data_IF_804305935398
#
_entry.id   IF_804305935398
#
_cell.length_a   1.000
_cell.length_b   1.000
_cell.length_c   1.000
_cell.angle_alpha   90.00
_cell.angle_beta   90.00
_cell.angle_gamma   90.00
#
_symmetry.space_group_name_H-M   'P 1'
#
loop_
_entity.id
_entity.type
_entity.pdbx_description
1 polymer ?
#
# COMPACT_ATOMS: atom_id res chain seq x y z
N UNK A 1 -75.38 24.72 48.91
CA UNK A 1 -74.68 24.81 50.78
C UNK A 1 -73.99 24.01 50.59
N UNK A 2 -72.14 23.94 50.49
CA UNK A 2 -71.25 25.06 50.42
C UNK A 2 -70.46 24.76 52.34
N UNK A 3 -69.23 24.56 52.03
CA UNK A 3 -68.10 24.93 53.40
C UNK A 3 -67.53 23.50 53.21
N UNK A 4 -66.12 23.48 52.05
CA UNK A 4 -64.77 24.48 52.82
C UNK A 4 -64.19 23.72 54.17
N UNK A 5 -63.01 23.76 54.15
CA UNK A 5 -62.23 23.67 53.73
C UNK A 5 -60.81 23.21 54.66
N UNK A 6 -59.70 22.86 53.88
CA UNK A 6 -58.36 22.46 54.63
C UNK A 6 -57.67 21.06 55.45
N UNK A 7 -57.43 20.35 54.01
CA UNK A 7 -56.31 18.98 54.82
C UNK A 7 -55.33 19.27 55.24
N UNK A 8 -54.94 18.61 56.30
CA UNK A 8 -54.25 18.24 56.96
C UNK A 8 -52.64 17.61 56.27
N UNK A 9 -51.47 18.01 55.88
CA UNK A 9 -50.54 16.63 55.99
C UNK A 9 -49.03 17.33 56.76
N UNK A 10 -48.30 15.95 57.21
CA UNK A 10 -47.23 16.18 58.24
C UNK A 10 -45.91 16.53 58.28
N UNK A 11 -45.80 16.72 60.13
CA UNK A 11 -44.44 16.23 60.45
C UNK A 11 -43.46 16.24 59.24
N UNK A 12 -42.33 16.95 59.81
CA UNK A 12 -40.32 16.62 59.36
C UNK A 12 -40.00 16.26 60.97
N UNK A 13 -39.02 15.43 60.56
CA UNK A 13 -38.36 14.58 61.76
C UNK A 13 -37.21 15.48 61.83
N UNK A 14 -36.97 15.41 63.26
CA UNK A 14 -35.36 15.91 63.97
C UNK A 14 -34.17 15.11 63.05
N UNK A 15 -32.96 15.99 63.46
CA UNK A 15 -31.85 15.38 62.65
C UNK A 15 -30.80 15.20 63.61
N UNK A 16 -29.93 14.43 63.92
CA UNK A 16 -28.89 13.82 64.86
C UNK A 16 -27.70 14.47 64.43
N UNK A 17 -27.24 15.29 65.79
CA UNK A 17 -26.05 16.23 65.75
C UNK A 17 -24.35 15.72 66.02
N UNK A 18 -23.75 16.62 65.40
CA UNK A 18 -22.39 16.62 64.48
C UNK A 18 -20.86 15.64 65.76
N UNK A 19 -21.19 15.10 66.34
CA UNK A 19 -20.35 14.61 67.63
C UNK A 19 -19.88 13.39 67.28
N UNK A 20 -20.60 12.77 67.10
CA UNK A 20 -20.41 11.09 67.24
C UNK A 20 -19.38 10.33 65.87
N UNK A 21 -19.46 10.85 64.77
CA UNK A 21 -19.01 10.78 63.50
C UNK A 21 -16.56 10.77 63.51
N UNK A 22 -16.65 11.86 64.63
CA UNK A 22 -14.85 11.37 64.78
C UNK A 22 -14.04 11.04 65.22
N UNK A 23 -15.22 9.85 65.60
CA UNK A 23 -14.23 8.91 66.80
C UNK A 23 -14.03 7.74 66.19
N UNK A 24 -14.48 7.22 65.01
CA UNK A 24 -14.34 5.86 64.70
C UNK A 24 -13.32 6.48 63.16
N UNK A 25 -13.47 7.29 62.74
CA UNK A 25 -12.08 7.20 61.93
C UNK A 25 -10.75 7.22 61.83
N UNK A 26 -10.42 7.33 63.49
CA UNK A 26 -8.75 7.40 63.85
C UNK A 26 -8.31 5.81 63.79
N UNK A 27 -9.39 4.76 64.04
CA UNK A 27 -8.79 3.55 64.56
C UNK A 27 -8.69 2.65 63.20
N UNK A 28 -9.88 3.00 62.73
CA UNK A 28 -9.99 2.56 60.62
C UNK A 28 -8.14 3.03 59.98
N UNK A 29 -7.39 4.43 60.08
CA UNK A 29 -6.81 4.39 59.31
C UNK A 29 -5.61 3.71 60.18
N UNK A 30 -5.50 3.67 61.28
CA UNK A 30 -4.00 2.37 61.86
C UNK A 30 -4.57 1.44 61.52
N UNK A 31 -5.39 0.37 61.42
CA UNK A 31 -5.14 -0.43 61.16
C UNK A 31 -5.34 -0.69 59.08
N UNK A 32 -5.69 0.64 58.54
CA UNK A 32 -4.94 0.06 57.08
C UNK A 32 -3.78 0.15 56.93
N UNK A 33 -2.97 1.03 57.68
CA UNK A 33 -1.40 1.49 58.24
C UNK A 33 -0.43 0.32 58.36
N UNK A 34 -1.16 -0.22 59.37
CA UNK A 34 -0.33 -1.76 59.59
C UNK A 34 -0.74 -3.22 58.88
N UNK A 35 -1.64 -2.89 57.95
CA UNK A 35 -2.21 -3.38 56.81
C UNK A 35 -1.18 -3.02 55.26
N UNK A 36 -0.38 -1.87 55.36
CA UNK A 36 -0.08 -1.72 53.75
C UNK A 36 2.08 -2.27 53.93
N UNK A 37 1.79 -2.50 56.05
CA UNK A 37 3.83 -1.99 56.19
C UNK A 37 4.37 -3.57 55.60
N UNK A 38 2.90 -4.95 55.53
CA UNK A 38 3.26 -6.33 55.57
C UNK A 38 3.28 -6.48 53.84
N UNK A 39 3.32 -5.80 53.13
CA UNK A 39 3.14 -6.33 51.60
C UNK A 39 4.56 -6.16 51.16
N UNK A 40 5.53 -5.94 51.94
CA UNK A 40 7.13 -5.34 51.46
C UNK A 40 8.13 -6.29 51.36
N UNK A 41 7.60 -7.67 51.30
CA UNK A 41 8.62 -9.13 50.98
C UNK A 41 8.06 -9.79 50.49
N UNK A 42 7.29 -9.98 49.50
CA UNK A 42 7.07 -11.22 48.82
C UNK A 42 8.48 -11.70 48.12
N UNK A 43 8.82 -12.60 48.48
CA UNK A 43 10.18 -13.16 47.92
C UNK A 43 9.86 -13.32 46.07
N UNK A 44 10.95 -12.11 45.57
CA UNK A 44 10.72 -12.10 44.15
C UNK A 44 11.59 -13.49 43.57
N UNK A 45 10.67 -14.68 43.35
CA UNK A 45 10.88 -16.18 43.02
C UNK A 45 11.66 -15.19 41.61
N UNK A 46 12.95 -15.88 41.58
CA UNK A 46 14.34 -15.64 40.45
C UNK A 46 13.49 -16.23 39.23
N UNK A 47 12.86 -15.66 38.65
CA UNK A 47 12.47 -16.55 36.82
C UNK A 47 13.65 -17.22 36.47
N UNK A 48 12.46 -18.59 36.32
CA UNK A 48 13.90 -19.85 35.67
C UNK A 48 14.26 -19.35 34.66
N UNK A 49 15.88 -19.61 33.98
CA UNK A 49 16.14 -18.80 32.90
C UNK A 49 15.51 -19.76 32.00
N UNK A 50 14.87 -19.35 30.75
CA UNK A 50 14.37 -19.41 29.49
C UNK A 50 15.51 -20.09 28.81
N UNK A 51 15.40 -21.41 28.20
CA UNK A 51 16.30 -21.54 27.09
C UNK A 51 15.84 -22.07 25.88
N UNK A 52 16.13 -21.32 24.72
CA UNK A 52 14.93 -21.44 23.12
C UNK A 52 16.69 -22.25 22.46
N UNK A 53 16.68 -23.59 21.79
CA UNK A 53 17.70 -23.62 20.68
C UNK A 53 16.75 -23.80 18.87
N UNK A 54 17.30 -23.34 18.27
CA UNK A 54 17.50 -23.01 17.18
C UNK A 54 18.11 -23.44 16.24
N UNK A 55 17.75 -24.76 15.38
CA UNK A 55 18.75 -25.52 15.34
C UNK A 55 18.24 -25.46 13.48
N UNK A 56 18.96 -26.05 12.32
CA UNK A 56 18.39 -25.74 11.03
C UNK A 56 17.55 -27.39 10.89
N UNK A 57 17.24 -27.61 9.70
CA UNK A 57 16.96 -28.56 9.06
C UNK A 57 17.56 -29.92 9.85
N UNK A 58 16.76 -31.39 10.14
CA UNK A 58 17.07 -32.11 10.65
C UNK A 58 17.69 -33.64 9.87
N UNK A 59 18.24 -32.81 8.55
CA UNK A 59 18.33 -34.23 7.81
C UNK A 59 18.93 -33.74 6.56
N UNK A 60 19.35 -34.40 5.53
CA UNK A 60 20.21 -33.42 4.35
C UNK A 60 21.55 -33.00 4.44
N UNK A 61 22.22 -33.59 5.65
CA UNK A 61 24.02 -33.16 5.59
C UNK A 61 24.63 -34.17 5.46
N UNK A 62 25.08 -33.87 5.04
CA UNK A 62 26.74 -34.56 4.38
C UNK A 62 28.07 -34.44 5.07
N UNK A 63 29.06 -35.06 4.90
CA UNK A 63 30.87 -34.95 5.39
C UNK A 63 30.96 -33.49 4.81
N UNK A 64 31.64 -32.89 5.94
CA UNK A 64 32.00 -31.48 5.72
C UNK A 64 30.95 -30.26 6.02
N UNK A 65 30.10 -30.53 5.60
CA UNK A 65 29.03 -29.30 5.64
C UNK A 65 28.81 -28.71 7.59
N UNK A 66 28.32 -27.29 7.51
CA UNK A 66 28.14 -26.34 8.39
C UNK A 66 26.98 -26.40 8.86
N UNK A 67 26.71 -26.57 10.28
CA UNK A 67 25.02 -26.68 11.19
C UNK A 67 25.71 -25.33 12.19
N UNK A 68 24.38 -24.44 11.52
CA UNK A 68 24.68 -23.16 12.22
C UNK A 68 23.12 -23.32 13.55
N UNK A 69 23.79 -23.63 14.28
CA UNK A 69 22.93 -23.53 15.85
C UNK A 69 22.92 -22.09 16.56
N UNK A 70 21.43 -21.61 17.09
CA UNK A 70 21.56 -20.64 18.10
C UNK A 70 20.74 -21.25 18.88
N UNK A 71 21.24 -20.41 20.35
CA UNK A 71 20.95 -20.90 21.42
C UNK A 71 20.55 -19.18 21.95
N UNK A 72 19.70 -19.20 22.23
CA UNK A 72 19.14 -18.17 23.18
C UNK A 72 18.39 -18.50 23.82
N UNK A 73 19.50 -17.82 25.26
CA UNK A 73 19.38 -17.79 27.32
C UNK A 73 18.56 -16.25 27.65
N UNK A 74 17.91 -16.57 28.41
CA UNK A 74 17.12 -15.16 29.30
C UNK A 74 17.69 -15.42 30.31
N UNK A 75 18.14 -14.73 31.09
CA UNK A 75 18.39 -15.12 32.60
C UNK A 75 18.20 -13.19 33.32
N UNK A 76 18.50 -13.12 34.61
CA UNK A 76 17.58 -12.43 35.24
C UNK A 76 19.12 -11.23 35.41
N UNK A 77 19.04 -9.56 35.16
CA UNK A 77 19.52 -8.85 34.89
C UNK A 77 20.85 -8.43 35.84
N UNK A 78 20.48 -9.09 36.83
CA UNK A 78 22.12 -9.38 37.97
C UNK A 78 22.98 -10.36 37.46
N UNK A 79 22.58 -11.40 36.54
CA UNK A 79 22.91 -12.38 36.07
C UNK A 79 24.41 -11.82 34.87
N UNK A 80 25.54 -12.04 35.27
CA UNK A 80 26.26 -12.17 33.75
C UNK A 80 26.98 -13.89 33.40
N UNK A 81 27.01 -14.21 32.35
CA UNK A 81 27.28 -15.05 31.57
C UNK A 81 29.01 -15.30 32.05
N UNK A 82 29.42 -16.05 32.50
CA UNK A 82 30.96 -16.94 32.74
C UNK A 82 31.17 -17.26 31.19
N UNK A 83 32.34 -16.37 30.68
CA UNK A 83 33.02 -16.28 29.70
C UNK A 83 33.79 -17.72 29.35
N UNK A 84 34.55 -18.46 31.09
CA UNK A 84 34.68 -20.01 31.08
C UNK A 84 33.83 -21.23 30.98
N UNK A 85 32.60 -20.78 31.21
CA UNK A 85 31.48 -21.58 30.30
C UNK A 85 31.23 -21.65 29.09
N UNK A 86 32.21 -20.80 28.58
CA UNK A 86 31.88 -20.72 27.04
C UNK A 86 32.10 -22.30 26.10
N UNK A 87 31.38 -23.04 25.10
CA UNK A 87 31.81 -24.21 24.35
C UNK A 87 33.71 -23.33 23.57
N UNK A 88 34.72 -23.80 23.30
CA UNK A 88 35.42 -23.62 22.97
C UNK A 88 35.69 -23.79 21.61
N UNK A 89 36.20 -23.30 20.63
CA UNK A 89 36.21 -23.41 19.42
C UNK A 89 37.63 -24.02 18.98
N UNK A 90 36.98 -25.89 19.22
CA UNK A 90 38.23 -26.96 18.89
C UNK A 90 37.06 -27.93 18.05
N UNK A 91 37.77 -29.14 17.83
CA UNK A 91 37.34 -30.44 18.13
C UNK A 91 36.58 -30.66 19.40
N UNK A 92 35.39 -31.02 19.32
CA UNK A 92 34.09 -31.25 20.56
C UNK A 92 33.85 -32.65 20.67
N UNK A 93 33.87 -33.72 19.30
CA UNK A 93 34.34 -35.05 19.16
C UNK A 93 35.09 -35.49 17.96
N UNK A 94 35.22 -36.65 17.63
CA UNK A 94 36.53 -37.34 16.64
C UNK A 94 35.34 -36.64 15.13
N UNK A 95 34.58 -36.46 15.19
CA UNK A 95 33.22 -36.44 14.17
C UNK A 95 32.60 -34.85 14.38
N UNK A 96 33.19 -33.89 14.79
CA UNK A 96 32.41 -32.75 15.20
C UNK A 96 33.36 -31.64 15.82
N UNK A 97 33.32 -30.88 14.98
CA UNK A 97 33.90 -29.58 15.72
C UNK A 97 33.29 -28.43 15.22
N UNK A 98 33.62 -27.24 16.86
CA UNK A 98 32.55 -25.83 16.86
C UNK A 98 33.86 -25.30 15.80
N UNK A 99 33.67 -24.78 15.27
CA UNK A 99 34.40 -23.62 13.76
C UNK A 99 34.25 -22.36 14.71
N UNK A 100 32.87 -21.91 15.07
CA UNK A 100 32.50 -20.03 15.11
C UNK A 100 31.70 -20.41 16.50
N UNK A 101 31.96 -19.42 17.34
CA UNK A 101 31.07 -19.25 18.33
C UNK A 101 31.13 -17.55 18.23
N UNK A 102 29.67 -17.06 18.26
CA UNK A 102 30.03 -15.57 18.68
C UNK A 102 28.76 -15.52 19.51
N UNK A 103 28.91 -14.31 20.15
CA UNK A 103 28.39 -14.08 21.83
C UNK A 103 27.57 -12.76 21.55
N UNK A 104 26.02 -12.46 21.50
CA UNK A 104 25.66 -11.21 21.33
C UNK A 104 24.95 -11.03 22.63
N UNK A 105 24.68 -10.00 23.08
CA UNK A 105 23.93 -9.60 24.65
C UNK A 105 23.16 -8.75 24.45
N UNK A 106 21.80 -8.57 24.64
CA UNK A 106 20.76 -7.47 24.08
C UNK A 106 19.81 -7.20 25.72
N UNK A 107 19.05 -6.15 25.58
CA UNK A 107 18.12 -6.27 27.08
C UNK A 107 16.79 -6.73 26.48
N UNK A 108 16.27 -7.63 27.69
CA UNK A 108 14.77 -8.89 27.01
C UNK A 108 13.88 -8.08 27.81
N UNK A 109 12.80 -8.25 27.87
CA UNK A 109 11.65 -7.30 28.55
C UNK A 109 11.66 -8.12 30.04
N UNK A 110 10.91 -7.73 31.06
CA UNK A 110 10.86 -7.77 32.56
C UNK A 110 12.31 -7.21 32.90
N UNK A 111 13.01 -6.99 32.50
CA UNK A 111 14.41 -6.14 33.21
C UNK A 111 15.64 -7.15 32.62
N UNK A 112 15.18 -8.76 31.97
CA UNK A 112 16.01 -9.88 31.69
C UNK A 112 17.06 -9.31 30.77
N UNK A 113 17.93 -10.66 31.08
CA UNK A 113 19.17 -9.75 29.99
C UNK A 113 19.21 -11.35 29.32
N UNK A 114 19.19 -10.99 27.82
CA UNK A 114 18.90 -11.92 26.65
C UNK A 114 20.47 -12.10 26.25
N UNK A 115 20.91 -13.83 26.52
CA UNK A 115 22.36 -14.20 24.90
C UNK A 115 22.03 -14.86 24.20
N UNK A 116 22.52 -14.04 22.76
CA UNK A 116 22.22 -15.42 21.72
C UNK A 116 23.86 -15.60 21.45
N UNK A 117 23.47 -16.50 21.38
CA UNK A 117 24.78 -17.81 20.96
C UNK A 117 24.97 -18.38 19.39
N UNK A 118 25.47 -17.69 18.35
CA UNK A 118 25.62 -17.90 17.10
C UNK A 118 26.70 -19.17 17.37
N UNK A 119 26.63 -20.41 17.00
CA UNK A 119 27.47 -21.38 17.01
C UNK A 119 27.25 -22.09 15.44
N UNK A 120 28.33 -22.26 14.50
CA UNK A 120 29.06 -23.29 14.01
C UNK A 120 29.69 -24.28 13.81
N UNK A 121 28.83 -25.48 13.99
CA UNK A 121 29.55 -26.86 14.29
C UNK A 121 29.79 -27.32 12.71
N UNK A 122 30.98 -27.98 12.58
CA UNK A 122 31.25 -28.89 11.06
C UNK A 122 31.08 -30.57 11.59
N UNK A 123 30.46 -30.96 10.69
CA UNK A 123 30.17 -32.59 10.96
C UNK A 123 31.42 -33.49 9.75
N UNK A 124 32.43 -34.17 10.62
CA UNK A 124 33.44 -35.01 9.88
C UNK A 124 32.91 -36.34 9.31
N UNK A 125 31.73 -36.73 10.07
CA UNK A 125 31.11 -38.29 9.75
C UNK A 125 30.56 -38.31 8.61
N UNK A 126 30.56 -39.69 7.45
CA UNK A 126 30.21 -40.37 6.91
C UNK A 126 29.68 -41.68 7.05
N UNK A 127 28.24 -42.06 7.08
CA UNK A 127 28.50 -43.28 7.60
C UNK A 127 28.31 -44.14 6.62
N UNK A 128 27.87 -45.34 6.23
CA UNK A 128 27.33 -45.77 5.20
C UNK A 128 26.40 -46.30 5.01
N UNK A 129 25.38 -45.65 5.89
CA UNK A 129 23.65 -45.93 6.12
C UNK A 129 23.30 -44.05 6.79
N UNK A 130 21.64 -43.62 6.19
CA UNK A 130 21.69 -42.72 6.77
C UNK A 130 21.50 -42.70 8.71
N UNK A 131 22.43 -41.72 9.15
CA UNK A 131 22.42 -42.40 10.80
C UNK A 131 22.43 -40.82 11.51
N UNK A 132 21.10 -40.77 12.86
CA UNK A 132 20.96 -39.55 13.16
C UNK A 132 22.41 -39.61 14.39
N UNK A 133 22.58 -38.72 14.65
CA UNK A 133 23.59 -37.98 15.32
C UNK A 133 23.33 -36.52 15.98
N UNK A 134 23.96 -36.81 17.34
CA UNK A 134 24.07 -35.68 18.42
C UNK A 134 24.84 -34.77 18.81
N UNK A 135 24.52 -33.82 17.93
CA UNK A 135 25.83 -32.56 19.15
C UNK A 135 25.41 -32.36 20.71
N UNK A 136 26.17 -32.58 21.40
CA UNK A 136 25.84 -32.63 22.68
C UNK A 136 25.86 -31.27 23.15
N UNK A 137 25.01 -31.41 24.72
CA UNK A 137 23.87 -30.41 24.94
C UNK A 137 25.71 -29.59 25.87
N UNK A 138 25.54 -28.20 26.06
CA UNK A 138 26.53 -27.39 26.44
C UNK A 138 25.82 -26.95 27.97
N UNK A 139 26.56 -26.60 29.23
CA UNK A 139 26.06 -26.05 30.31
C UNK A 139 26.98 -24.88 30.66
N UNK A 140 26.00 -23.55 30.35
CA UNK A 140 26.38 -22.24 30.38
C UNK A 140 25.89 -21.95 32.32
N UNK A 141 27.40 -20.87 32.32
CA UNK A 141 27.65 -20.94 34.15
C UNK A 141 27.16 -19.35 33.76
N UNK A 142 26.56 -18.47 35.03
CA UNK A 142 25.98 -17.45 34.96
C UNK A 142 26.69 -17.36 36.52
N UNK A 143 27.14 -15.94 36.57
CA UNK A 143 27.33 -15.50 38.02
C UNK A 143 27.02 -13.49 38.42
N UNK A 144 26.21 -13.81 39.13
CA UNK A 144 25.93 -12.50 39.50
C UNK A 144 25.93 -12.25 41.66
N UNK A 145 25.58 -10.99 41.85
CA UNK A 145 25.65 -11.22 43.38
C UNK A 145 24.59 -11.87 43.81
N UNK A 146 23.27 -12.37 43.46
CA UNK A 146 22.41 -13.31 43.64
C UNK A 146 22.55 -14.90 43.81
N UNK A 147 24.30 -15.11 43.16
CA UNK A 147 24.50 -16.15 43.18
C UNK A 147 25.07 -16.67 42.00
N UNK A 148 25.29 -17.98 41.64
CA UNK A 148 25.67 -18.90 40.33
C UNK A 148 24.50 -19.78 39.96
N UNK A 149 23.89 -19.84 38.65
CA UNK A 149 23.11 -20.09 37.89
C UNK A 149 23.94 -21.22 36.93
N UNK A 150 23.31 -22.26 37.11
CA UNK A 150 23.66 -23.05 36.12
C UNK A 150 22.64 -23.72 34.96
N UNK A 151 22.90 -23.05 33.39
CA UNK A 151 21.94 -23.50 32.26
C UNK A 151 22.29 -24.29 31.06
N UNK A 152 21.27 -25.05 30.79
CA UNK A 152 21.13 -26.25 30.16
C UNK A 152 21.04 -25.99 28.76
N UNK A 153 22.21 -26.05 27.50
CA UNK A 153 21.15 -25.81 26.37
C UNK A 153 21.35 -27.36 25.82
N UNK A 154 20.02 -27.60 25.34
CA UNK A 154 19.57 -28.68 24.70
C UNK A 154 20.86 -29.21 23.98
N UNK A 155 20.70 -30.72 23.67
CA UNK A 155 21.41 -30.80 22.20
C UNK A 155 20.87 -30.98 20.92
N UNK A 156 21.35 -31.22 20.11
CA UNK A 156 20.78 -31.22 18.30
C UNK A 156 21.07 -32.13 17.92
N UNK A 157 19.92 -32.68 17.57
CA UNK A 157 19.96 -33.93 16.95
C UNK A 157 19.92 -33.73 15.00
N UNK A 158 20.44 -34.79 14.50
CA UNK A 158 20.17 -34.67 12.71
C UNK A 158 20.67 -35.71 12.23
N UNK A 159 20.36 -35.91 11.29
CA UNK A 159 20.90 -36.90 9.85
C UNK A 159 21.95 -36.67 9.35
N UNK A 160 22.84 -37.46 9.22
CA UNK A 160 23.68 -37.27 7.92
C UNK A 160 23.45 -38.32 6.90
N UNK A 161 24.10 -38.36 6.00
CA UNK A 161 23.32 -39.11 4.10
C UNK A 161 24.77 -39.59 4.31
N UNK A 162 25.20 -41.49 3.65
CA UNK A 162 26.12 -41.74 3.24
C UNK A 162 26.65 -41.15 2.44
N UNK A 163 27.74 -41.18 1.95
CA UNK A 163 28.77 -40.39 0.83
C UNK A 163 28.62 -41.60 -0.56
N UNK A 164 28.95 -42.92 -0.07
CA UNK A 164 28.35 -44.19 -0.80
C UNK A 164 27.07 -44.10 -1.76
N UNK A 165 27.33 -44.18 -2.60
CA UNK A 165 25.84 -44.68 -3.43
C UNK A 165 25.52 -46.16 -3.17
N UNK A 166 24.03 -46.92 -2.30
CA UNK A 166 23.68 -47.85 -2.80
C UNK A 166 24.06 -48.74 -4.23
N UNK A 167 25.43 -49.33 -3.83
CA UNK A 167 25.83 -49.31 -5.44
C UNK A 167 25.03 -51.02 -5.85
N UNK A 168 24.05 -50.04 -7.10
CA UNK A 168 22.99 -51.29 -7.85
C UNK A 168 24.28 -51.99 -8.70
N UNK A 169 24.47 -53.17 -8.50
CA UNK A 169 25.64 -54.39 -8.88
C UNK A 169 25.76 -53.47 -10.61
N UNK A 170 27.05 -53.32 -11.06
CA UNK A 170 27.30 -52.93 -12.46
C UNK A 170 27.63 -54.25 -13.48
N UNK A 171 26.07 -54.87 -13.21
CA UNK A 171 25.87 -56.03 -14.58
C UNK A 171 25.33 -55.62 -15.84
N UNK A 172 25.60 -56.63 -16.61
CA UNK A 172 25.06 -55.57 -18.07
C UNK A 172 23.59 -56.04 -17.82
N UNK A 173 22.82 -56.61 -17.46
CA UNK A 173 21.57 -57.10 -16.84
C UNK A 173 20.69 -55.97 -16.12
N UNK A 174 21.78 -55.38 -15.30
CA UNK A 174 21.38 -54.10 -15.11
C UNK A 174 21.30 -52.47 -15.58
N UNK A 175 21.66 -52.80 -16.70
CA UNK A 175 21.27 -51.58 -17.75
C UNK A 175 19.69 -51.61 -18.00
N UNK A 176 19.23 -50.57 -17.46
CA UNK A 176 17.74 -50.30 -17.98
C UNK A 176 17.53 -49.76 -19.10
N UNK A 177 16.85 -50.53 -20.12
CA UNK A 177 16.13 -49.85 -21.21
C UNK A 177 16.12 -48.49 -21.71
N UNK A 178 16.62 -47.44 -22.30
CA UNK A 178 16.55 -46.45 -22.74
C UNK A 178 15.11 -45.50 -22.57
N UNK A 179 14.58 -45.36 -21.47
CA UNK A 179 12.84 -45.25 -21.20
C UNK A 179 13.11 -43.75 -22.27
N UNK A 180 11.81 -43.84 -22.74
CA UNK A 180 11.30 -42.94 -24.27
C UNK A 180 11.03 -41.62 -23.48
N UNK A 181 12.04 -40.21 -24.07
CA UNK A 181 11.88 -39.35 -23.72
C UNK A 181 10.17 -39.15 -23.62
N UNK A 182 9.55 -38.37 -22.40
CA UNK A 182 8.34 -38.05 -21.71
C UNK A 182 8.49 -36.53 -22.62
N UNK A 183 7.50 -36.67 -23.57
CA UNK A 183 6.85 -35.18 -23.84
C UNK A 183 6.16 -34.15 -23.30
N UNK A 184 6.32 -33.12 -22.44
CA UNK A 184 5.64 -32.44 -21.38
C UNK A 184 4.32 -32.06 -22.79
N UNK A 185 3.15 -32.07 -22.29
CA UNK A 185 2.03 -31.55 -22.74
C UNK A 185 2.06 -30.00 -22.48
N UNK A 186 2.61 -29.27 -23.36
CA UNK A 186 2.40 -27.77 -23.12
C UNK A 186 1.12 -27.47 -23.41
N UNK A 187 0.49 -27.56 -24.49
CA UNK A 187 -1.42 -27.17 -24.29
C UNK A 187 -2.03 -26.67 -23.10
N UNK A 188 -1.93 -26.58 -22.31
CA UNK A 188 -2.61 -26.31 -21.33
C UNK A 188 -1.89 -24.80 -20.94
N UNK A 189 -0.60 -24.96 -21.06
CA UNK A 189 -0.07 -23.17 -20.74
C UNK A 189 0.17 -22.55 -22.52
N UNK A 190 -0.20 -23.14 -23.37
CA UNK A 190 -0.48 -22.55 -24.65
C UNK A 190 -2.01 -21.35 -24.55
N UNK A 191 -3.13 -22.50 -24.50
CA UNK A 191 -4.21 -22.46 -23.54
C UNK A 191 -4.27 -20.77 -22.58
N UNK A 192 -3.34 -20.96 -21.73
CA UNK A 192 -3.52 -19.91 -20.78
C UNK A 192 -2.79 -18.26 -21.11
N UNK A 193 -1.94 -18.94 -21.82
CA UNK A 193 -0.90 -17.78 -22.42
C UNK A 193 -2.20 -17.21 -23.20
N UNK A 194 -2.43 -17.86 -24.48
CA UNK A 194 -3.69 -17.35 -25.30
C UNK A 194 -5.16 -16.80 -24.71
N UNK A 195 -5.27 -17.16 -23.67
CA UNK A 195 -5.73 -15.97 -23.08
C UNK A 195 -5.81 -14.70 -22.15
N UNK A 196 -4.58 -15.01 -21.96
CA UNK A 196 -3.90 -13.27 -21.29
C UNK A 196 -3.87 -12.83 -21.92
N UNK A 197 -3.23 -13.40 -23.67
CA UNK A 197 -2.78 -12.22 -24.57
C UNK A 197 -4.22 -11.58 -24.89
N UNK A 198 -5.02 -12.65 -24.75
CA UNK A 198 -6.64 -12.00 -25.64
C UNK A 198 -7.00 -11.11 -24.58
N UNK A 199 -7.01 -11.36 -23.19
CA UNK A 199 -7.27 -9.90 -22.38
C UNK A 199 -6.81 -9.03 -22.67
N UNK A 200 -5.47 -8.95 -22.61
CA UNK A 200 -4.60 -8.01 -22.78
C UNK A 200 -4.97 -6.50 -23.59
N UNK A 201 -5.05 -7.80 -25.13
CA UNK A 201 -5.98 -6.63 -26.30
C UNK A 201 -7.34 -6.28 -26.29
N UNK A 202 -8.00 -6.76 -25.41
CA UNK A 202 -8.95 -6.05 -24.86
C UNK A 202 -9.06 -4.89 -24.11
N UNK A 203 -7.97 -5.32 -23.42
CA UNK A 203 -7.73 -4.14 -22.13
C UNK A 203 -7.59 -2.72 -23.00
N UNK A 204 -6.24 -3.15 -24.17
CA UNK A 204 -5.93 -2.22 -25.18
C UNK A 204 -6.59 -1.44 -25.87
N UNK A 205 -7.31 -2.37 -26.69
CA UNK A 205 -8.47 -1.97 -26.92
C UNK A 205 -9.73 -0.54 -26.05
N UNK A 206 -10.22 -1.02 -25.50
CA UNK A 206 -10.57 -0.10 -24.32
C UNK A 206 -10.12 0.83 -23.68
N UNK A 207 -8.46 1.07 -23.24
CA UNK A 207 -8.03 2.19 -23.55
C UNK A 207 -7.52 2.90 -24.68
N UNK A 208 -7.89 2.39 -26.09
CA UNK A 208 -7.53 3.21 -26.88
C UNK A 208 -8.85 4.17 -27.14
N UNK A 209 -9.80 3.10 -26.99
CA UNK A 209 -11.75 3.75 -27.17
C UNK A 209 -11.61 5.04 -26.06
N UNK A 210 -10.89 4.67 -24.75
CA UNK A 210 -11.51 5.87 -24.02
C UNK A 210 -10.22 7.22 -23.77
N UNK A 211 -9.55 6.72 -24.45
CA UNK A 211 -7.96 7.93 -25.23
C UNK A 211 -8.88 8.55 -26.36
N UNK A 212 -9.92 8.21 -26.60
CA UNK A 212 -10.12 8.45 -28.78
C UNK A 212 -8.99 8.38 -29.78
N UNK A 213 -7.93 7.48 -29.22
CA UNK A 213 -7.03 7.09 -30.10
C UNK A 213 -7.23 6.42 -31.62
N UNK A 214 -6.65 7.12 -32.15
CA UNK A 214 -6.72 6.25 -33.29
C UNK A 214 -8.19 6.34 -34.66
N UNK A 215 -8.80 5.05 -34.77
CA UNK A 215 -10.52 5.49 -35.38
C UNK A 215 -11.38 5.35 -34.54
N UNK A 216 -10.87 5.62 -33.08
CA UNK A 216 -11.96 6.08 -31.76
C UNK A 216 -11.89 7.50 -31.46
N UNK A 217 -11.10 8.13 -32.70
CA UNK A 217 -10.73 9.62 -32.23
C UNK A 217 -12.27 10.33 -33.11
N UNK A 218 -12.63 11.15 -32.09
CA UNK A 218 -14.14 12.17 -32.51
C UNK A 218 -13.32 12.99 -33.40
N UNK A 219 -13.95 13.15 -34.69
CA UNK A 219 -13.80 14.22 -34.86
C UNK A 219 -14.35 15.51 -34.80
N UNK A 220 -12.61 16.63 -35.17
CA UNK A 220 -12.54 18.39 -34.18
C UNK A 220 -14.01 18.69 -34.60
N UNK A 221 -14.72 19.25 -33.93
CA UNK A 221 -16.32 19.72 -34.56
C UNK A 221 -16.20 21.37 -33.80
N UNK A 222 -15.32 22.12 -34.64
CA UNK A 222 -15.01 23.78 -34.04
C UNK A 222 -16.04 24.37 -33.59
N UNK A 223 -17.29 24.53 -34.95
CA UNK A 223 -18.56 25.28 -34.94
C UNK A 223 -19.25 25.07 -33.89
N UNK A 224 -20.12 23.63 -33.55
CA UNK A 224 -20.18 23.20 -32.43
C UNK A 224 -19.71 23.55 -31.34
N UNK A 225 -18.39 23.45 -30.67
CA UNK A 225 -18.06 23.96 -29.52
C UNK A 225 -18.23 25.68 -29.46
N UNK A 226 -17.46 26.45 -30.66
CA UNK A 226 -18.19 28.06 -30.49
C UNK A 226 -19.46 28.40 -30.40
N UNK A 227 -20.99 27.65 -30.74
CA UNK A 227 -21.96 27.91 -30.98
C UNK A 227 -22.31 27.67 -29.30
N UNK A 228 -21.47 26.91 -28.21
CA UNK A 228 -21.54 26.56 -26.69
C UNK A 228 -20.84 27.52 -26.19
N UNK A 229 -20.03 28.04 -26.84
CA UNK A 229 -19.24 29.55 -25.66
C UNK A 229 -20.02 30.73 -26.01
N UNK A 230 -20.82 31.04 -27.52
CA UNK A 230 -21.72 32.07 -28.03
C UNK A 230 -22.63 32.37 -26.95
N UNK A 231 -23.46 30.95 -26.82
CA UNK A 231 -24.48 31.11 -26.15
C UNK A 231 -24.14 31.15 -24.37
N UNK A 232 -22.76 30.49 -23.87
CA UNK A 232 -22.63 31.02 -22.89
C UNK A 232 -22.23 32.46 -22.45
N UNK A 233 -21.34 32.81 -23.40
CA UNK A 233 -21.28 34.40 -22.80
C UNK A 233 -22.08 35.34 -23.33
N UNK A 234 -23.19 35.15 -24.13
CA UNK A 234 -24.41 35.65 -23.92
C UNK A 234 -25.70 35.80 -23.14
N UNK A 235 -25.15 34.46 -22.28
CA UNK A 235 -26.22 34.48 -21.53
C UNK A 235 -25.79 35.03 -19.86
N UNK A 236 -24.23 35.35 -19.61
CA UNK A 236 -23.59 36.03 -18.31
C UNK A 236 -24.18 37.53 -18.79
N UNK A 237 -24.34 37.93 -19.80
CA UNK A 237 -24.86 39.40 -19.58
C UNK A 237 -24.79 39.94 -21.10
N UNK A 238 -25.33 41.17 -21.24
CA UNK A 238 -25.84 41.84 -22.63
C UNK A 238 -24.27 42.96 -22.68
N UNK A 239 -23.46 42.98 -21.80
CA UNK A 239 -22.52 43.67 -22.38
C UNK A 239 -21.38 43.55 -22.86
N UNK A 240 -20.66 44.80 -23.44
CA UNK A 240 -19.61 44.81 -24.58
C UNK A 240 -18.71 43.91 -24.64
N UNK A 241 -18.09 43.21 -22.86
CA UNK A 241 -17.47 42.52 -22.95
C UNK A 241 -18.06 41.06 -23.03
N UNK A 242 -19.00 40.49 -23.15
CA UNK A 242 -19.71 39.53 -23.31
C UNK A 242 -20.19 39.04 -24.86
N UNK A 243 -20.45 40.90 -25.54
CA UNK A 243 -20.89 40.27 -27.52
C UNK A 243 -19.20 40.01 -27.59
N UNK A 244 -17.91 40.89 -27.26
CA UNK A 244 -16.89 40.70 -27.83
C UNK A 244 -15.93 39.35 -27.20
N UNK A 245 -16.59 38.55 -26.04
CA UNK A 245 -16.24 37.20 -26.09
C UNK A 245 -16.34 36.17 -26.76
N UNK A 246 -18.10 36.88 -27.80
CA UNK A 246 -19.12 35.84 -28.10
C UNK A 246 -18.08 35.77 -29.66
N UNK A 247 -18.01 37.26 -29.76
CA UNK A 247 -17.09 37.37 -31.48
C UNK A 247 -16.00 36.48 -31.78
N UNK A 248 -15.38 36.80 -30.23
CA UNK A 248 -13.54 35.88 -30.46
C UNK A 248 -13.87 34.40 -30.53
N UNK A 249 -15.04 33.82 -29.77
CA UNK A 249 -15.71 32.31 -29.69
C UNK A 249 -15.51 31.93 -31.02
N UNK A 250 -16.31 32.74 -31.87
CA UNK A 250 -16.49 32.46 -33.72
C UNK A 250 -15.45 32.68 -34.35
N UNK A 251 -14.56 33.43 -34.38
CA UNK A 251 -13.36 33.56 -34.85
C UNK A 251 -12.55 32.49 -34.56
N UNK A 252 -12.44 32.15 -33.40
CA UNK A 252 -11.31 30.99 -33.26
C UNK A 252 -11.71 29.55 -33.56
N UNK A 253 -13.09 29.44 -34.38
CA UNK A 253 -13.65 28.11 -34.61
C UNK A 253 -13.28 28.31 -36.19
N UNK A 254 -13.41 29.71 -37.08
CA UNK A 254 -12.40 29.34 -37.92
C UNK A 254 -11.48 29.46 -38.63
N UNK A 255 -10.66 29.98 -37.17
CA UNK A 255 -9.35 29.45 -37.44
C UNK A 255 -9.21 28.07 -37.24
N UNK A 256 -9.69 27.03 -36.43
CA UNK A 256 -9.76 25.80 -35.94
C UNK A 256 -9.64 24.87 -37.08
N UNK A 257 -11.35 25.51 -38.06
CA UNK A 257 -11.90 25.03 -39.21
C UNK A 257 -10.85 25.19 -40.96
N UNK A 258 -10.55 26.55 -40.59
CA UNK A 258 -9.15 26.45 -41.48
C UNK A 258 -7.85 26.58 -41.44
N UNK A 259 -7.28 25.87 -40.19
CA UNK A 259 -6.03 25.32 -39.97
C UNK A 259 -5.27 26.71 -39.76
N UNK A 260 -5.36 27.45 -40.31
CA UNK A 260 -4.63 29.29 -40.00
C UNK A 260 -5.69 30.26 -39.33
N UNK A 261 -5.21 31.25 -39.28
CA UNK A 261 -5.64 32.45 -39.40
C UNK A 261 -6.61 33.02 -39.69
N UNK A 262 -7.86 33.31 -40.02
CA UNK A 262 -8.91 33.53 -41.27
C UNK A 262 -9.13 35.01 -40.86
N UNK A 263 -9.01 36.00 -41.92
CA UNK A 263 -8.88 37.29 -42.46
C UNK A 263 -9.91 37.43 -43.05
N UNK A 264 -11.24 38.66 -43.14
CA UNK A 264 -11.58 38.98 -43.43
C UNK A 264 -11.48 39.11 -45.65
N UNK A 265 -10.24 39.33 -46.04
CA UNK A 265 -9.39 38.88 -46.75
C UNK A 265 -9.63 37.70 -47.58
N UNK A 266 -9.32 36.46 -46.77
CA UNK A 266 -9.32 35.32 -47.18
C UNK A 266 -10.77 34.44 -46.84
N UNK A 267 -11.72 35.20 -46.84
CA UNK A 267 -12.95 33.96 -46.96
C UNK A 267 -13.28 33.57 -48.47
N UNK A 268 -12.62 33.98 -49.49
CA UNK A 268 -13.02 33.71 -50.95
C UNK A 268 -12.60 32.06 -50.79
N UNK A 269 -10.95 32.31 -50.23
CA UNK A 269 -10.26 31.29 -50.63
C UNK A 269 -10.72 29.78 -49.56
N UNK A 270 -11.32 30.30 -48.61
CA UNK A 270 -11.77 29.60 -47.04
C UNK A 270 -13.04 28.77 -47.85
N UNK A 271 -14.22 29.69 -48.58
CA UNK A 271 -15.33 29.23 -49.35
C UNK A 271 -14.85 28.18 -50.20
N UNK A 272 -13.77 28.26 -51.18
CA UNK A 272 -13.01 27.78 -52.16
C UNK A 272 -12.53 26.04 -51.56
N UNK A 273 -11.77 26.55 -50.42
CA UNK A 273 -11.57 25.07 -49.48
C UNK A 273 -12.69 24.49 -49.05
N UNK A 274 -13.40 25.15 -48.69
CA UNK A 274 -14.81 24.67 -47.66
C UNK A 274 -15.78 24.65 -48.53
N UNK A 275 -17.01 24.00 -49.49
CA UNK A 275 -17.66 24.23 -49.93
C UNK A 275 -18.64 24.15 -49.68
N UNK A 276 -19.16 23.21 -48.65
CA UNK A 276 -20.18 23.08 -47.27
C UNK A 276 -20.54 24.53 -47.11
N UNK A 277 -19.72 25.45 -46.73
CA UNK A 277 -20.36 26.86 -46.16
C UNK A 277 -20.86 27.73 -46.93
N UNK A 278 -20.34 27.60 -48.62
CA UNK A 278 -20.86 28.87 -49.09
C UNK A 278 -22.49 28.94 -48.99
N UNK A 279 -23.29 28.14 -48.82
CA UNK A 279 -24.51 28.33 -48.53
C UNK A 279 -25.03 29.30 -47.27
N UNK A 280 -23.98 29.24 -46.29
CA UNK A 280 -23.73 30.41 -45.20
C UNK A 280 -23.20 32.11 -45.70
N UNK A 281 -22.56 31.61 -46.72
CA UNK A 281 -21.74 32.82 -46.90
C UNK A 281 -21.95 34.29 -47.01
N UNK A 282 -22.97 35.02 -46.82
CA UNK A 282 -23.66 36.13 -46.52
C UNK A 282 -23.68 36.06 -45.46
N UNK A 283 -23.85 35.39 -44.36
CA UNK A 283 -23.66 35.53 -43.21
C UNK A 283 -22.59 35.69 -42.66
N UNK A 284 -21.45 35.57 -42.87
CA UNK A 284 -20.54 35.08 -42.65
C UNK A 284 -19.22 36.41 -42.61
N UNK A 285 -20.23 36.70 -44.17
CA UNK A 285 -19.62 37.88 -44.35
C UNK A 285 -19.84 39.45 -43.07
N UNK A 286 -21.26 39.28 -43.06
CA UNK A 286 -22.05 39.83 -41.88
C UNK A 286 -21.14 40.09 -40.78
N UNK A 287 -21.06 38.81 -40.42
CA UNK A 287 -20.13 38.45 -39.03
C UNK A 287 -18.44 39.35 -38.98
N UNK A 288 -18.10 38.99 -40.33
CA UNK A 288 -16.55 39.92 -40.13
C UNK A 288 -16.82 41.09 -40.17
N UNK A 289 -17.62 42.06 -41.20
CA UNK A 289 -18.18 43.55 -40.89
C UNK A 289 -18.49 43.62 -39.58
N UNK A 290 -19.45 43.36 -38.81
CA UNK A 290 -19.60 43.26 -37.75
C UNK A 290 -18.54 43.47 -36.93
N UNK A 291 -17.92 42.20 -36.61
CA UNK A 291 -16.65 42.09 -35.71
C UNK A 291 -15.50 43.09 -36.12
N UNK A 292 -15.17 43.49 -37.65
CA UNK A 292 -14.58 44.62 -37.85
C UNK A 292 -15.02 46.11 -37.04
N UNK A 293 -16.09 46.35 -37.13
CA UNK A 293 -16.89 47.33 -36.45
C UNK A 293 -16.74 47.75 -34.81
N UNK A 294 -16.97 46.24 -34.32
CA UNK A 294 -16.78 45.94 -33.06
C UNK A 294 -15.15 45.83 -32.24
N UNK A 295 -14.55 45.44 -32.85
CA UNK A 295 -13.26 45.82 -31.97
C UNK A 295 -12.40 46.93 -32.86
N UNK A 296 -12.53 47.58 -34.10
CA UNK A 296 -11.52 48.62 -34.48
C UNK A 296 -12.92 49.97 -34.79
N UNK A 297 -14.33 49.60 -34.63
CA UNK A 297 -14.68 50.84 -34.81
C UNK A 297 -14.59 52.16 -33.42
N UNK A 298 -14.55 53.32 -33.65
CA UNK A 298 -14.60 54.39 -32.78
C UNK A 298 -16.05 54.77 -31.67
N UNK A 299 -16.33 53.77 -30.98
CA UNK A 299 -17.22 54.05 -29.67
C UNK A 299 -18.64 52.56 -30.30
N UNK A 300 -19.05 51.97 -29.61
CA UNK A 300 -19.97 51.41 -29.15
C UNK A 300 -20.94 52.23 -28.36
N UNK A 301 -22.01 52.24 -29.66
CA UNK A 301 -23.13 53.46 -28.60
C UNK A 301 -24.20 52.47 -27.31
N UNK A 302 -23.52 53.49 -26.45
CA UNK A 302 -23.74 53.12 -25.18
C UNK A 302 -25.71 53.38 -25.33
N UNK A 303 -26.04 51.78 -25.25
CA UNK A 303 -27.81 51.85 -25.50
C UNK A 303 -28.13 50.32 -24.79
N UNK A 304 -28.54 50.51 -23.65
CA UNK A 304 -29.47 48.87 -22.97
C UNK A 304 -30.06 48.60 -23.87
N UNK A 305 -30.28 48.20 -24.84
CA UNK A 305 -31.35 47.45 -25.84
C UNK A 305 -31.06 45.93 -25.76
N UNK A 306 -31.59 45.12 -26.15
CA UNK A 306 -31.27 43.76 -27.01
C UNK A 306 -30.64 43.83 -28.00
N UNK A 307 -29.37 43.55 -28.12
CA UNK A 307 -28.52 43.93 -29.39
C UNK A 307 -29.32 42.95 -30.47
N UNK A 308 -29.80 43.26 -31.31
CA UNK A 308 -30.23 42.53 -32.97
C UNK A 308 -29.11 41.76 -33.19
N UNK A 309 -27.57 42.32 -33.30
CA UNK A 309 -26.30 41.62 -33.50
C UNK A 309 -26.09 40.23 -32.51
N UNK A 310 -26.37 40.56 -31.57
CA UNK A 310 -26.43 39.29 -30.15
C UNK A 310 -27.30 37.73 -31.10
N UNK A 311 -28.50 38.25 -31.40
CA UNK A 311 -29.35 36.95 -31.15
C UNK A 311 -28.73 36.70 -33.05
N UNK A 312 -28.00 37.50 -34.15
CA UNK A 312 -27.94 37.47 -35.29
C UNK A 312 -26.73 36.45 -35.14
N UNK A 313 -25.56 36.77 -34.49
CA UNK A 313 -24.43 35.64 -33.85
C UNK A 313 -24.98 34.28 -32.98
N UNK A 314 -25.66 34.28 -32.46
CA UNK A 314 -26.00 32.60 -32.26
C UNK A 314 -27.08 32.18 -33.36
N UNK A 315 -27.81 32.25 -34.17
CA UNK A 315 -28.26 31.86 -35.31
C UNK A 315 -27.43 31.27 -36.75
N UNK A 316 -26.02 32.44 -37.09
CA UNK A 316 -25.03 31.93 -37.50
C UNK A 316 -24.50 30.56 -36.89
N UNK A 317 -24.07 30.72 -35.65
CA UNK A 317 -23.02 29.87 -35.46
C UNK A 317 -23.94 28.70 -35.06
N UNK A 318 -25.21 28.86 -35.10
CA UNK A 318 -26.56 27.30 -35.04
C UNK A 318 -26.47 27.22 -36.62
N UNK A 319 -26.43 27.94 -37.92
CA UNK A 319 -26.34 27.29 -38.93
C UNK A 319 -25.07 26.89 -39.03
N UNK A 320 -23.83 27.62 -39.11
CA UNK A 320 -22.64 26.72 -38.76
C UNK A 320 -22.82 25.61 -38.55
N UNK A 321 -23.45 25.03 -37.21
CA UNK A 321 -22.80 23.92 -36.61
C UNK A 321 -23.88 22.79 -37.23
N UNK A 322 -24.54 23.36 -37.95
CA UNK A 322 -25.59 22.35 -38.85
C UNK A 322 -24.78 21.76 -39.84
N UNK A 323 -24.43 22.85 -40.46
CA UNK A 323 -23.07 22.56 -41.69
C UNK A 323 -22.13 21.47 -41.36
N UNK A 324 -21.90 21.67 -40.64
CA UNK A 324 -20.77 21.15 -39.69
C UNK A 324 -20.93 19.08 -39.41
N UNK A 325 -22.56 19.34 -39.04
CA UNK A 325 -23.29 18.04 -38.99
C UNK A 325 -23.42 17.79 -40.01
N UNK A 326 -24.00 17.97 -40.55
CA UNK A 326 -24.58 18.01 -42.39
C UNK A 326 -23.56 17.18 -43.14
N UNK A 327 -21.94 17.79 -42.68
CA UNK A 327 -20.99 17.31 -43.90
C UNK A 327 -20.25 16.15 -43.36
N UNK A 328 -20.89 15.27 -42.42
CA UNK A 328 -20.31 14.33 -41.28
C UNK A 328 -20.93 12.66 -41.71
N UNK A 329 -22.15 13.28 -42.36
CA UNK A 329 -22.42 11.77 -43.69
C UNK A 329 -21.77 11.53 -44.57
#
# INVERSE_FOLDING_TARGET
MTGDDRHRRPEAAASPSCHSILRRTRKAVRLLALASGLLAALPVSAAEPTVRLEGPRAYGWWIGDLLPLVATVEVDAGLSLDPASLPRVRAVDYWLDLRRLDVTEEAAPEGRRRYRLALDYQTFYAPLEPKAMTIPPVVLRFSGEAGVAEVRVPGFTFVTAPIREIMAPTVPEAMQPLRPLGVIDTRPSQVVAAAGASLALLALAGLAWHHSLGPFRRRPRPFARALREVRRSLARGSDAAALRAAHLALHRAFDSASARTLLAGDLDRFLATHPAYVAAEDGIRDFYAASRRLFFGRGLPDGGGRDPAGTDLVDLARHLAAIERGGAR
#
